data_IF_071129703150
#
_entry.id   IF_071129703150
#
_cell.length_a   1.000
_cell.length_b   1.000
_cell.length_c   1.000
_cell.angle_alpha   90.00
_cell.angle_beta   90.00
_cell.angle_gamma   90.00
#
_symmetry.space_group_name_H-M   'P 1'
#
loop_
_entity.id
_entity.type
_entity.pdbx_description
1 polymer ?
#
# COMPACT_ATOMS: atom_id res chain seq x y z
N UNK A 1 2.11 12.35 11.53
CA UNK A 1 2.08 10.97 10.54
C UNK A 1 0.44 10.35 11.27
N UNK A 2 -0.42 9.27 10.50
CA UNK A 2 -1.44 8.77 10.78
C UNK A 2 -1.21 7.42 10.89
N UNK A 3 -1.47 6.83 12.44
CA UNK A 3 -1.46 5.31 12.34
C UNK A 3 -2.58 4.94 12.29
N UNK A 4 -2.31 3.52 11.26
CA UNK A 4 -3.51 2.87 11.01
C UNK A 4 -3.01 1.60 11.42
N UNK A 5 -4.43 1.00 11.98
CA UNK A 5 -3.93 -0.19 12.42
C UNK A 5 -4.25 -1.44 11.14
N UNK A 6 -3.33 -1.86 10.80
CA UNK A 6 -3.53 -3.15 9.69
C UNK A 6 -4.00 -4.24 10.47
N UNK A 7 -5.77 -4.12 10.02
CA UNK A 7 -6.15 -5.46 10.59
C UNK A 7 -6.09 -6.14 9.32
N UNK A 8 -6.99 -7.53 9.27
CA UNK A 8 -6.77 -8.44 8.03
C UNK A 8 -7.69 -7.61 7.04
N UNK A 9 -8.69 -7.19 7.41
CA UNK A 9 -9.52 -6.49 6.38
C UNK A 9 -9.01 -5.45 6.30
N UNK A 10 -8.53 -4.57 6.88
CA UNK A 10 -7.83 -2.99 6.46
C UNK A 10 -6.43 -3.65 5.54
N UNK A 11 -6.02 -4.46 5.67
CA UNK A 11 -5.25 -5.10 4.40
C UNK A 11 -5.30 -5.63 3.23
N UNK A 12 -6.86 -5.72 3.13
CA UNK A 12 -7.25 -6.55 2.04
C UNK A 12 -7.78 -5.63 1.11
N UNK A 13 -8.06 -4.70 1.94
CA UNK A 13 -8.83 -3.22 1.51
C UNK A 13 -7.72 -2.38 0.72
N UNK A 14 -7.00 -2.06 1.29
CA UNK A 14 -5.52 -1.54 0.85
C UNK A 14 -4.90 -2.23 -0.27
N UNK A 15 -4.36 -3.41 -0.27
CA UNK A 15 -3.92 -3.98 -1.39
C UNK A 15 -5.00 -4.12 -2.84
N UNK A 16 -6.11 -4.03 -2.79
CA UNK A 16 -7.36 -3.62 -3.41
C UNK A 16 -7.14 -2.39 -4.13
N UNK A 17 -7.20 -2.13 -3.28
CA UNK A 17 -7.12 -0.27 -3.95
C UNK A 17 -5.56 -0.09 -4.23
N UNK A 18 -4.76 -0.27 -4.20
CA UNK A 18 -3.15 -0.25 -4.43
C UNK A 18 -2.98 -0.83 -6.01
N UNK A 19 -3.88 -2.01 -6.25
CA UNK A 19 -3.72 -3.04 -7.51
C UNK A 19 -3.87 -1.96 -8.85
N UNK A 20 -5.40 -1.18 -8.94
CA UNK A 20 -4.84 -0.10 -9.89
C UNK A 20 -4.35 0.54 -10.34
N UNK A 21 -3.68 1.53 -9.68
CA UNK A 21 -2.76 2.05 -9.82
C UNK A 21 -1.13 0.98 -9.98
N UNK A 22 -1.00 -0.06 -9.55
CA UNK A 22 -0.07 -0.85 -9.74
C UNK A 22 0.39 -1.08 -11.26
N UNK A 23 -1.15 -1.66 -11.92
CA UNK A 23 -1.43 -1.89 -13.59
C UNK A 23 -0.76 -0.46 -14.36
N UNK A 24 -1.67 0.84 -13.54
CA UNK A 24 -1.55 1.86 -14.45
C UNK A 24 -0.43 2.05 -14.46
N UNK A 25 0.84 2.37 -13.44
CA UNK A 25 2.07 2.41 -13.48
C UNK A 25 2.76 1.86 -14.47
N UNK A 26 2.23 0.13 -14.24
CA UNK A 26 2.96 -0.70 -15.60
C UNK A 26 2.83 -0.47 -16.72
N UNK A 27 1.70 0.05 -16.84
CA UNK A 27 1.13 0.26 -18.58
C UNK A 27 1.61 1.35 -18.74
N UNK A 28 1.64 2.43 -18.55
CA UNK A 28 2.21 4.09 -18.72
C UNK A 28 3.97 3.92 -18.95
N UNK A 29 4.44 2.26 -18.35
CA UNK A 29 6.14 2.34 -18.59
C UNK A 29 6.84 3.36 -17.34
N UNK A 30 6.05 3.46 -16.15
CA UNK A 30 6.88 4.55 -15.32
C UNK A 30 7.25 3.20 -14.22
N UNK A 31 7.65 3.90 -13.02
CA UNK A 31 8.89 3.29 -12.22
C UNK A 31 7.41 2.92 -11.48
N UNK A 32 6.96 1.67 -11.43
CA UNK A 32 6.41 1.04 -10.57
C UNK A 32 6.96 0.26 -8.91
N UNK A 33 8.30 1.02 -8.59
CA UNK A 33 8.92 1.25 -7.57
C UNK A 33 8.38 1.60 -6.23
N UNK A 34 7.74 2.66 -6.36
CA UNK A 34 6.82 3.44 -5.40
C UNK A 34 5.64 2.60 -5.01
N UNK A 35 4.84 2.10 -5.75
CA UNK A 35 3.80 1.14 -5.23
C UNK A 35 4.01 0.00 -5.40
N UNK A 36 5.07 -0.57 -5.99
CA UNK A 36 5.24 -2.15 -5.62
C UNK A 36 5.81 -2.21 -4.56
N UNK A 37 6.81 -1.38 -3.91
CA UNK A 37 7.38 -1.27 -2.69
C UNK A 37 6.44 -1.38 -1.54
N UNK A 38 5.67 -0.40 -1.70
CA UNK A 38 4.24 -0.21 -0.74
C UNK A 38 4.03 -1.47 -0.72
N UNK A 39 3.22 -1.64 -1.72
CA UNK A 39 2.48 -3.76 -1.99
C UNK A 39 3.17 -4.42 -0.98
N UNK A 40 4.57 -4.40 -1.57
CA UNK A 40 5.09 -5.64 -0.84
C UNK A 40 5.25 -5.39 1.01
N UNK A 41 5.51 -4.31 1.79
CA UNK A 41 5.68 -3.45 3.12
C UNK A 41 4.21 -4.00 3.46
N UNK A 42 3.32 -3.54 2.82
CA UNK A 42 1.89 -3.87 3.29
C UNK A 42 2.08 -5.46 3.35
N UNK A 43 2.17 -6.22 2.71
CA UNK A 43 2.33 -8.12 2.64
C UNK A 43 3.37 -8.18 3.58
N UNK A 44 4.27 -7.75 3.92
CA UNK A 44 5.10 -8.31 4.87
C UNK A 44 4.53 -7.86 6.17
N UNK A 45 3.98 -7.05 6.57
CA UNK A 45 3.36 -6.82 7.65
C UNK A 45 2.35 -8.08 8.21
N UNK A 46 2.56 -8.13 9.27
CA UNK A 46 1.18 -9.39 10.18
C UNK A 46 0.04 -8.50 10.41
N UNK A 47 -0.90 -9.26 9.78
CA UNK A 47 -2.15 -8.63 10.10
C UNK A 47 -2.82 -8.13 11.74
N UNK A 48 -2.02 -8.66 13.02
CA UNK A 48 -2.53 -7.89 14.23
C UNK A 48 -2.28 -6.53 14.97
N UNK A 49 -0.72 -6.06 14.04
CA UNK A 49 0.25 -4.94 14.48
C UNK A 49 -0.33 -3.92 14.08
N UNK A 50 -0.01 -2.68 14.86
CA UNK A 50 -0.21 -1.20 14.27
C UNK A 50 0.56 -1.17 14.08
N UNK A 51 0.70 -1.01 12.09
CA UNK A 51 1.43 -0.45 11.45
C UNK A 51 1.36 0.61 11.33
N UNK A 52 2.65 1.92 10.80
CA UNK A 52 2.84 3.04 10.83
C UNK A 52 3.43 3.44 9.34
N UNK A 53 1.84 3.84 8.72
CA UNK A 53 2.37 4.44 7.47
C UNK A 53 2.77 6.39 7.39
N UNK A 54 2.98 6.40 6.41
CA UNK A 54 2.85 7.87 6.53
C UNK A 54 1.95 8.46 5.67
N UNK A 55 1.38 9.47 5.74
CA UNK A 55 -0.10 10.23 4.64
C UNK A 55 0.37 10.27 3.43
N UNK A 56 1.31 10.67 3.03
CA UNK A 56 2.55 10.96 2.02
C UNK A 56 2.45 9.78 1.30
N UNK A 57 3.04 8.63 1.89
CA UNK A 57 3.04 7.23 1.47
C UNK A 57 1.42 6.44 0.95
N UNK A 58 0.66 7.02 1.22
CA UNK A 58 -1.09 7.08 1.22
C UNK A 58 -1.69 7.59 0.15
N UNK A 59 -1.12 8.87 0.49
CA UNK A 59 -1.63 10.20 -0.46
C UNK A 59 -1.41 10.55 -1.61
N UNK A 60 -0.09 9.53 -1.97
CA UNK A 60 0.24 9.54 -3.08
C UNK A 60 -0.59 8.88 -4.40
N UNK A 61 -1.60 8.34 -3.95
CA UNK A 61 -2.55 7.71 -4.66
C UNK A 61 -3.79 8.68 -5.31
#
# INVERSE_FOLDING_TARGET
MRKIKLTRANKSILLKALAPYYYRERALRHSTQEVGKLILKINSLPADKKATFSTEEICLM
#
